data_IF_115501394014
#
_entry.id   IF_115501394014
#
_cell.length_a   1.000
_cell.length_b   1.000
_cell.length_c   1.000
_cell.angle_alpha   90.00
_cell.angle_beta   90.00
_cell.angle_gamma   90.00
#
_symmetry.space_group_name_H-M   'P 1'
#
loop_
_entity.id
_entity.type
_entity.pdbx_description
1 polymer ?
#
# COMPACT_ATOMS: atom_id res chain seq x y z
N UNK A 1 38.59 5.17 0.33
CA UNK A 1 37.51 4.37 -0.17
C UNK A 1 36.41 3.98 1.01
N UNK A 2 36.83 3.81 1.89
CA UNK A 2 35.63 3.99 3.02
C UNK A 2 34.22 5.19 2.34
N UNK A 3 34.63 6.51 2.45
CA UNK A 3 34.11 7.69 1.99
C UNK A 3 33.48 7.86 1.25
N UNK A 4 33.69 6.99 -0.38
CA UNK A 4 32.67 7.21 -1.11
C UNK A 4 31.90 6.20 -1.12
N UNK A 5 32.23 5.24 -0.23
CA UNK A 5 30.79 3.89 0.09
C UNK A 5 29.64 4.66 0.61
N UNK A 6 30.25 5.75 1.80
CA UNK A 6 29.15 6.68 2.70
C UNK A 6 28.28 7.11 2.20
N UNK A 7 29.14 8.03 0.90
CA UNK A 7 28.24 9.08 0.05
C UNK A 7 27.27 8.16 -0.63
N UNK A 8 27.71 6.98 -1.41
CA UNK A 8 26.83 6.46 -2.01
C UNK A 8 25.66 5.70 -1.31
N UNK A 9 25.52 5.51 -0.29
CA UNK A 9 25.10 4.50 1.04
C UNK A 9 24.02 5.80 1.07
N UNK A 10 24.05 7.38 1.45
CA UNK A 10 23.45 8.49 1.58
C UNK A 10 22.97 9.09 0.58
N UNK A 11 23.13 8.83 -0.61
CA UNK A 11 22.37 8.94 -1.86
C UNK A 11 21.48 8.31 -2.11
N UNK A 12 21.57 6.92 -1.90
CA UNK A 12 20.82 5.99 -2.04
C UNK A 12 19.30 6.34 -1.31
N UNK A 13 19.67 6.93 0.12
CA UNK A 13 18.69 6.64 1.10
C UNK A 13 17.58 7.93 0.98
N UNK A 14 18.35 9.17 0.00
CA UNK A 14 17.67 10.51 -0.36
C UNK A 14 16.89 9.94 -1.26
N UNK A 15 17.64 9.48 -2.31
CA UNK A 15 16.64 8.91 -3.59
C UNK A 15 15.67 8.15 -3.46
N UNK A 16 15.26 6.83 -2.33
CA UNK A 16 14.20 6.23 -1.67
C UNK A 16 13.29 6.82 -1.19
N UNK A 17 13.62 8.28 -0.14
CA UNK A 17 13.13 8.77 0.81
C UNK A 17 12.35 10.27 -0.36
N UNK A 18 12.21 10.46 -1.50
CA UNK A 18 12.03 11.11 -2.88
C UNK A 18 11.32 10.34 -3.53
N UNK A 19 11.01 9.64 -3.28
CA UNK A 19 10.22 8.64 -4.22
C UNK A 19 9.18 7.52 -3.01
N UNK A 20 8.56 8.16 -2.04
CA UNK A 20 7.88 7.81 -1.29
C UNK A 20 6.46 6.27 -1.82
N UNK A 21 6.74 5.27 -0.86
CA UNK A 21 6.03 4.46 -1.71
C UNK A 21 4.48 4.78 -1.62
N UNK A 22 3.90 4.83 -3.15
CA UNK A 22 2.69 5.06 -3.11
C UNK A 22 1.10 5.39 -1.60
N UNK A 23 1.64 4.18 -0.91
CA UNK A 23 1.21 3.68 0.11
C UNK A 23 2.84 3.56 1.24
N UNK A 24 2.82 4.46 2.39
CA UNK A 24 3.67 3.89 3.26
C UNK A 24 3.08 2.75 4.49
N UNK A 25 2.06 2.54 4.60
CA UNK A 25 1.04 2.15 5.51
C UNK A 25 0.40 1.58 5.00
N UNK A 26 -0.47 0.11 4.39
CA UNK A 26 -1.77 -0.22 4.07
C UNK A 26 -2.14 -0.97 5.49
N UNK A 27 -3.89 -1.15 6.00
CA UNK A 27 -4.58 -1.80 6.72
C UNK A 27 -5.57 -2.51 6.17
N UNK A 28 -6.50 -3.33 5.91
CA UNK A 28 -6.93 -4.29 5.80
C UNK A 28 -8.49 -3.28 6.52
N UNK A 29 -9.71 -3.57 5.77
CA UNK A 29 -11.21 -3.12 6.32
C UNK A 29 -11.53 -4.51 6.87
N UNK A 30 -12.28 -4.28 7.93
CA UNK A 30 -13.02 -5.69 8.27
C UNK A 30 -14.64 -5.49 7.68
N UNK A 31 -14.95 -6.57 6.70
CA UNK A 31 -15.92 -6.21 6.18
C UNK A 31 -15.89 -5.35 4.36
N UNK A 32 -14.90 -4.96 4.12
CA UNK A 32 -14.74 -4.34 2.80
C UNK A 32 -13.16 -4.95 2.53
N UNK A 33 -13.35 -5.99 2.11
CA UNK A 33 -12.00 -6.81 1.50
C UNK A 33 -11.47 -5.90 0.25
N UNK A 34 -11.94 -5.40 -0.42
CA UNK A 34 -11.22 -4.67 -1.76
C UNK A 34 -10.62 -3.06 -1.06
N UNK A 35 -11.15 -2.91 -0.22
CA UNK A 35 -10.86 -1.25 0.25
C UNK A 35 -9.67 -1.50 0.88
N UNK A 36 -8.36 -0.67 1.41
CA UNK A 36 -7.71 -0.58 2.52
C UNK A 36 -7.79 0.87 2.79
N UNK A 37 -7.30 1.05 4.55
CA UNK A 37 -6.62 2.84 5.24
C UNK A 37 -5.04 2.29 4.18
N UNK A 38 -4.47 3.80 3.91
CA UNK A 38 -3.41 3.81 3.83
C UNK A 38 -3.15 5.46 4.60
N UNK A 39 -1.94 4.91 5.38
CA UNK A 39 -1.75 5.43 6.63
C UNK A 39 -0.22 6.32 6.00
N UNK A 40 -0.64 7.52 6.19
CA UNK A 40 0.62 8.58 5.83
C UNK A 40 1.51 8.87 6.90
N UNK A 41 2.88 9.62 6.56
CA UNK A 41 3.47 10.06 7.60
C UNK A 41 3.53 10.91 8.79
N UNK A 42 2.68 11.93 7.63
CA UNK A 42 2.12 12.96 8.48
C UNK A 42 0.65 13.12 9.61
N UNK A 43 0.32 11.59 9.09
CA UNK A 43 -0.78 10.96 10.20
C UNK A 43 -2.24 11.27 9.30
N UNK A 44 -2.20 11.97 7.73
CA UNK A 44 -2.71 11.46 7.09
C UNK A 44 -3.65 10.12 6.78
N UNK A 45 -5.01 9.75 6.60
CA UNK A 45 -5.31 8.32 6.28
C UNK A 45 -6.36 8.62 4.65
N UNK A 46 -5.93 7.91 3.96
CA UNK A 46 -6.13 7.85 2.74
C UNK A 46 -7.09 6.36 2.57
N UNK A 47 -8.07 6.13 2.18
CA UNK A 47 -9.23 5.13 1.42
C UNK A 47 -8.68 4.78 0.08
N UNK A 48 -7.76 4.18 -0.19
CA UNK A 48 -7.59 3.18 -1.06
C UNK A 48 -7.98 1.81 -1.85
N UNK A 49 -8.27 2.02 -2.93
CA UNK A 49 -9.00 0.52 -3.83
C UNK A 49 -7.40 -0.56 -3.85
N UNK A 50 -7.73 -1.75 -3.59
CA UNK A 50 -7.27 -2.76 -3.70
C UNK A 50 -6.77 -2.86 -5.42
N UNK A 51 -5.81 -3.67 -5.57
CA UNK A 51 -5.19 -4.20 -6.94
C UNK A 51 -6.77 -5.22 -7.89
N UNK A 52 -7.25 -4.40 -9.06
CA UNK A 52 -8.49 -5.54 -9.49
C UNK A 52 -8.00 -7.09 -9.60
N UNK A 53 -8.72 -7.76 -9.43
CA UNK A 53 -8.60 -9.27 -9.21
C UNK A 53 -8.25 -9.90 -8.62
N UNK A 54 -7.35 -8.97 -7.65
CA UNK A 54 -7.38 -9.70 -6.08
C UNK A 54 -8.70 -10.04 -5.11
N UNK A 55 -8.25 -11.59 -4.56
CA UNK A 55 -9.17 -12.37 -4.00
C UNK A 55 -9.53 -11.40 -2.86
N UNK A 56 -11.00 -11.84 -2.82
CA UNK A 56 -12.26 -11.53 -2.25
C UNK A 56 -13.05 -12.32 -1.68
N UNK A 57 -13.61 -12.37 -0.51
CA UNK A 57 -14.98 -13.45 0.46
C UNK A 57 -16.32 -12.15 0.41
N UNK A 58 -17.04 -13.11 -0.73
CA UNK A 58 -18.28 -12.25 -0.72
C UNK A 58 -19.36 -12.55 0.40
N UNK A 59 -20.24 -11.83 0.74
CA UNK A 59 -21.64 -12.35 1.95
C UNK A 59 -21.60 -13.27 1.71
N UNK A 60 -21.89 -14.65 2.83
CA UNK A 60 -21.93 -15.95 2.53
C UNK A 60 -20.86 -16.64 2.27
N UNK A 61 -19.79 -15.86 2.16
CA UNK A 61 -18.30 -17.10 2.06
C UNK A 61 -17.88 -17.44 0.89
N UNK A 62 -18.69 -16.92 -0.10
CA UNK A 62 -18.30 -17.58 -1.07
C UNK A 62 -17.13 -16.20 -2.18
N UNK A 63 -16.26 -17.58 -2.71
CA UNK A 63 -15.13 -16.26 -3.34
C UNK A 63 -15.32 -15.32 -4.29
N UNK A 64 -14.88 -14.54 -4.50
CA UNK A 64 -15.22 -13.30 -5.52
C UNK A 64 -13.68 -12.68 -5.59
N UNK A 65 -13.24 -11.62 -6.37
CA UNK A 65 -12.50 -10.93 -7.23
C UNK A 65 -12.95 -8.96 -6.86
N UNK A 66 -11.95 -8.07 -6.58
CA UNK A 66 -11.80 -7.40 -6.44
C UNK A 66 -12.10 -6.63 -7.94
N UNK A 67 -12.94 -5.34 -7.65
CA UNK A 67 -13.31 -5.22 -9.30
C UNK A 67 -13.37 -2.88 -8.75
N UNK A 68 -12.79 -2.61 -9.54
CA UNK A 68 -13.53 -1.20 -8.81
C UNK A 68 -13.59 -0.85 -7.30
N UNK A 69 -12.77 -1.30 -6.64
CA UNK A 69 -13.19 -1.78 -4.99
C UNK A 69 -14.71 -2.36 -4.24
N UNK A 70 -15.01 -3.22 -5.51
CA UNK A 70 -16.03 -3.71 -4.80
C UNK A 70 -15.77 -5.55 -4.77
N UNK A 71 -16.19 -6.56 -4.36
CA UNK A 71 -15.87 -7.74 -4.13
C UNK A 71 -17.10 -8.38 -5.32
N UNK A 72 -16.90 -8.90 -6.22
CA UNK A 72 -18.00 -9.32 -7.59
C UNK A 72 -17.53 -10.92 -7.40
#
# INVERSE_FOLDING_TARGET
>A
MLSTFIFCLLAMYYIVSANPPPCPMEMGIPGVPCRMFCQYADGNTDLIEKANETPCKRPGGHPGKCKYGHCE
#
